data_IF_428163904853
#
_entry.id   IF_428163904853
#
_cell.length_a   1.000
_cell.length_b   1.000
_cell.length_c   1.000
_cell.angle_alpha   90.00
_cell.angle_beta   90.00
_cell.angle_gamma   90.00
#
_symmetry.space_group_name_H-M   'P 1'
#
loop_
_entity.id
_entity.type
_entity.pdbx_description
1 polymer ?
#
# COMPACT_ATOMS: atom_id res chain seq x y z
N UNK A 1 7.53 36.78 28.57
CA UNK A 1 7.66 35.90 27.68
C UNK A 1 6.72 36.12 26.31
N UNK A 2 7.14 37.03 25.44
CA UNK A 2 6.67 37.42 24.61
C UNK A 2 6.94 36.54 23.08
N UNK A 3 5.67 36.29 22.46
CA UNK A 3 5.61 35.04 21.52
C UNK A 3 6.10 36.16 20.38
N UNK A 4 6.92 35.20 19.60
CA UNK A 4 7.07 36.27 18.42
C UNK A 4 6.23 36.45 17.34
N UNK A 5 6.10 37.34 16.92
CA UNK A 5 5.39 37.60 15.59
C UNK A 5 5.81 37.06 14.67
N UNK A 6 4.77 36.06 13.89
CA UNK A 6 5.36 35.49 13.04
C UNK A 6 4.32 34.38 12.62
N UNK A 7 4.54 33.69 10.58
CA UNK A 7 3.98 32.72 10.58
C UNK A 7 3.95 31.16 10.78
N UNK A 8 3.35 30.90 10.74
CA UNK A 8 3.50 28.82 10.74
C UNK A 8 2.90 28.63 9.56
N UNK A 9 3.75 28.12 8.47
CA UNK A 9 2.80 27.09 7.70
C UNK A 9 3.18 25.81 8.23
N UNK A 10 1.96 24.67 8.38
CA UNK A 10 1.71 23.23 8.36
C UNK A 10 1.37 22.71 6.70
N UNK A 11 2.38 21.92 6.08
CA UNK A 11 1.85 21.29 4.98
C UNK A 11 2.20 19.61 5.37
N UNK A 12 1.27 19.11 4.80
CA UNK A 12 1.01 17.21 4.59
C UNK A 12 1.36 16.68 3.31
N UNK A 13 2.59 15.99 3.51
CA UNK A 13 2.82 15.33 2.35
C UNK A 13 2.66 14.18 2.24
N UNK A 14 1.51 13.19 1.68
CA UNK A 14 1.16 11.70 1.35
C UNK A 14 1.96 11.24 0.76
N UNK A 15 2.57 10.15 0.72
CA UNK A 15 3.54 8.63 -0.12
C UNK A 15 2.67 7.73 0.25
N UNK A 16 2.04 7.34 -1.20
CA UNK A 16 1.40 5.96 -1.23
C UNK A 16 1.64 5.45 -2.61
N UNK A 17 1.92 4.27 -2.65
CA UNK A 17 2.20 3.79 -3.54
C UNK A 17 0.82 3.18 -4.48
N UNK A 18 -0.14 3.07 -3.59
CA UNK A 18 -1.51 3.03 -4.61
C UNK A 18 -2.15 4.19 -5.01
N UNK A 19 -2.88 4.42 -6.52
CA UNK A 19 -3.18 5.76 -6.61
C UNK A 19 -5.37 5.53 -6.06
N UNK A 20 -5.79 4.51 -5.69
CA UNK A 20 -6.85 4.34 -5.62
C UNK A 20 -6.71 4.02 -3.91
N UNK A 21 -5.98 3.34 -3.25
CA UNK A 21 -5.87 2.41 -2.34
C UNK A 21 -5.10 2.90 -1.03
N UNK A 22 -5.59 3.07 0.26
CA UNK A 22 -4.95 3.21 1.47
C UNK A 22 -4.06 1.86 1.80
N UNK A 23 -2.69 2.28 1.80
CA UNK A 23 -2.03 0.74 2.32
C UNK A 23 -1.57 0.48 3.65
N UNK A 24 -0.76 -0.35 3.78
CA UNK A 24 0.08 -0.81 5.30
C UNK A 24 1.28 0.13 4.92
N UNK A 25 1.58 0.49 3.78
CA UNK A 25 2.81 0.94 3.14
C UNK A 25 3.01 2.09 3.04
N UNK A 26 2.01 2.94 2.83
CA UNK A 26 1.90 4.73 2.85
C UNK A 26 1.82 5.09 3.80
N UNK A 27 2.42 6.68 3.75
CA UNK A 27 2.94 7.60 4.89
C UNK A 27 2.60 8.83 4.60
N UNK A 28 1.99 9.61 5.55
CA UNK A 28 2.25 11.13 5.96
C UNK A 28 2.71 11.67 6.83
N UNK A 29 3.31 12.65 6.43
CA UNK A 29 4.65 13.49 6.89
C UNK A 29 3.85 14.85 7.23
N UNK A 30 3.41 15.28 8.15
CA UNK A 30 3.16 16.93 8.53
C UNK A 30 4.40 17.14 9.10
N UNK A 31 4.37 18.49 7.87
CA UNK A 31 5.75 19.28 7.85
C UNK A 31 5.81 21.02 8.41
N UNK A 32 5.74 21.27 9.67
CA UNK A 32 5.27 22.74 10.19
C UNK A 32 6.73 23.73 10.45
N UNK A 33 6.60 24.63 9.41
CA UNK A 33 7.65 25.86 9.49
C UNK A 33 7.39 26.85 9.81
N UNK A 34 7.89 27.66 10.73
CA UNK A 34 7.70 28.67 11.33
C UNK A 34 8.32 30.03 10.68
N UNK A 35 7.81 31.02 10.36
CA UNK A 35 8.51 32.44 9.43
C UNK A 35 8.36 33.65 10.58
N UNK A 36 9.24 33.76 11.38
CA UNK A 36 9.39 34.73 11.75
C UNK A 36 9.23 36.31 11.19
N UNK A 37 8.72 37.54 11.45
CA UNK A 37 8.32 38.80 10.46
C UNK A 37 9.73 39.14 11.29
N UNK A 38 10.69 39.50 10.47
CA UNK A 38 12.08 40.13 10.69
C UNK A 38 11.49 42.30 9.88
N UNK A 39 11.71 42.91 10.62
CA UNK A 39 11.32 44.38 11.16
C UNK A 39 12.43 44.75 10.29
N UNK A 40 12.39 44.75 8.93
CA UNK A 40 13.25 45.72 7.87
C UNK A 40 13.26 47.34 7.93
N UNK A 41 13.39 48.19 8.66
CA UNK A 41 13.48 49.52 8.86
C UNK A 41 14.13 49.99 7.16
N UNK A 42 13.91 50.24 6.33
CA UNK A 42 13.92 51.33 5.06
C UNK A 42 14.05 52.46 5.07
N UNK A 43 15.48 52.96 5.29
CA UNK A 43 15.29 54.60 4.86
C UNK A 43 15.36 54.86 3.91
N UNK A 44 14.35 55.38 3.33
CA UNK A 44 14.38 55.91 2.00
C UNK A 44 14.42 57.37 2.42
N UNK A 45 15.71 58.18 1.42
CA UNK A 45 15.16 59.35 1.23
C UNK A 45 14.28 59.79 0.00
N UNK A 46 13.49 60.54 0.14
CA UNK A 46 12.35 60.79 -0.92
C UNK A 46 12.53 62.33 -1.18
N UNK A 47 13.20 62.58 -2.47
CA UNK A 47 13.10 63.70 -2.62
C UNK A 47 12.00 64.15 -3.68
N UNK A 48 11.70 65.14 -3.48
CA UNK A 48 10.12 65.85 -4.04
C UNK A 48 10.11 67.09 -4.99
N UNK A 49 10.30 67.17 -6.12
CA UNK A 49 9.85 67.90 -7.56
C UNK A 49 9.05 67.49 -7.75
N UNK A 50 7.82 68.22 -8.43
CA UNK A 50 6.76 68.03 -9.10
C UNK A 50 7.13 69.58 -10.09
N UNK A 51 6.71 68.79 -11.43
CA UNK A 51 6.71 70.37 -12.96
C UNK A 51 5.46 69.52 -13.94
N UNK A 52 4.37 70.08 -14.40
CA UNK A 52 3.31 69.97 -14.58
C UNK A 52 3.13 69.57 -16.16
N UNK A 53 2.15 68.36 -16.52
CA UNK A 53 0.97 68.64 -17.52
C UNK A 53 1.30 68.64 -19.19
N UNK A 54 1.24 67.87 -20.30
CA UNK A 54 0.14 68.48 -20.78
C UNK A 54 -0.31 66.89 -22.43
N UNK A 55 -1.18 67.45 -22.95
CA UNK A 55 -2.49 66.21 -22.84
C UNK A 55 -2.06 65.93 -24.65
N UNK A 56 -2.14 64.82 -25.36
CA UNK A 56 -3.38 64.49 -26.19
C UNK A 56 -3.37 63.38 -27.56
N UNK A 57 -4.50 62.48 -27.43
CA UNK A 57 -4.46 61.41 -28.31
C UNK A 57 -4.20 61.74 -29.70
N UNK A 58 -4.05 60.28 -30.69
CA UNK A 58 -4.69 59.88 -32.03
C UNK A 58 -4.94 58.43 -31.97
N UNK A 59 -6.27 57.67 -31.33
CA UNK A 59 -7.04 57.04 -32.41
C UNK A 59 -6.80 56.04 -33.49
N UNK A 60 -8.24 55.06 -33.37
CA UNK A 60 -8.17 54.29 -34.41
C UNK A 60 -8.35 52.58 -33.95
N UNK A 61 -9.23 51.92 -33.71
CA UNK A 61 -10.83 51.37 -34.30
C UNK A 61 -11.66 50.43 -34.21
N UNK A 62 -12.50 50.10 -33.63
CA UNK A 62 -13.50 48.78 -33.57
C UNK A 62 -13.97 48.90 -35.05
N UNK A 63 -14.86 47.24 -35.17
CA UNK A 63 -15.52 46.60 -34.32
C UNK A 63 -15.75 45.36 -35.32
N UNK A 64 -16.32 44.61 -34.09
CA UNK A 64 -17.49 43.26 -34.07
C UNK A 64 -17.26 42.61 -35.88
N UNK A 65 -17.57 41.03 -35.71
CA UNK A 65 -19.21 40.61 -35.27
C UNK A 65 -18.91 38.96 -35.80
N UNK A 66 -19.77 38.12 -35.28
CA UNK A 66 -21.32 36.95 -35.33
C UNK A 66 -20.42 36.42 -36.68
N UNK A 67 -21.05 35.05 -36.21
CA UNK A 67 -22.19 34.37 -36.55
C UNK A 67 -21.64 32.84 -38.08
N UNK A 68 -23.02 31.82 -37.60
CA UNK A 68 -23.35 30.79 -38.73
C UNK A 68 -22.68 29.22 -38.13
N UNK A 69 -23.39 28.07 -37.88
CA UNK A 69 -24.66 27.30 -38.20
C UNK A 69 -24.12 26.42 -38.78
N UNK A 70 -24.40 25.14 -38.32
CA UNK A 70 -24.87 23.76 -39.05
C UNK A 70 -24.78 22.88 -39.85
N UNK A 71 -25.02 21.66 -39.18
CA UNK A 71 -25.27 20.74 -40.32
C UNK A 71 -24.47 19.18 -40.58
N UNK A 72 -24.47 18.30 -40.22
CA UNK A 72 -25.32 16.63 -40.46
C UNK A 72 -24.55 15.80 -41.77
N UNK A 73 -24.71 14.46 -41.79
CA UNK A 73 -24.38 13.54 -40.76
C UNK A 73 -23.74 12.08 -41.80
N UNK A 74 -23.71 11.00 -41.72
CA UNK A 74 -23.77 9.72 -42.31
C UNK A 74 -22.45 8.87 -43.12
N UNK A 75 -22.68 7.51 -43.00
CA UNK A 75 -23.26 6.28 -42.83
C UNK A 75 -22.60 5.02 -43.17
N UNK A 76 -23.24 3.91 -42.52
CA UNK A 76 -22.70 2.32 -42.83
C UNK A 76 -22.46 1.62 -41.69
N UNK A 77 -23.03 0.53 -41.45
CA UNK A 77 -24.02 -0.72 -42.06
C UNK A 77 -23.20 -2.03 -42.11
N UNK A 78 -23.79 -3.16 -42.11
CA UNK A 78 -24.29 -4.20 -42.53
C UNK A 78 -23.33 -5.22 -41.45
N UNK A 79 -23.91 -6.94 -41.47
CA UNK A 79 -24.65 -7.54 -41.39
C UNK A 79 -24.68 -9.00 -41.62
N UNK A 80 -25.40 -9.67 -40.52
CA UNK A 80 -25.51 -11.13 -40.57
C UNK A 80 -24.31 -12.28 -41.02
N UNK A 81 -24.61 -13.82 -40.68
CA UNK A 81 -23.99 -14.74 -40.79
C UNK A 81 -24.41 -16.03 -39.53
N UNK A 82 -25.07 -16.65 -40.41
CA UNK A 82 -25.79 -18.08 -39.30
C UNK A 82 -25.10 -18.84 -40.09
N UNK A 83 -24.83 -20.31 -39.03
CA UNK A 83 -24.47 -21.53 -39.35
C UNK A 83 -25.12 -22.57 -38.93
N UNK A 84 -25.71 -23.19 -39.05
CA UNK A 84 -26.84 -24.65 -39.23
C UNK A 84 -25.52 -25.62 -38.86
N UNK A 85 -25.89 -26.26 -37.68
CA UNK A 85 -24.79 -27.48 -37.08
C UNK A 85 -25.61 -28.52 -36.01
N UNK A 86 -25.93 -29.89 -36.85
CA UNK A 86 -25.82 -30.85 -36.08
C UNK A 86 -26.31 -31.06 -34.49
N UNK A 87 -27.45 -31.67 -34.41
CA UNK A 87 -27.71 -32.51 -32.75
C UNK A 87 -26.92 -33.65 -32.64
N UNK A 88 -25.36 -33.33 -32.00
CA UNK A 88 -24.87 -33.97 -31.66
C UNK A 88 -25.80 -34.75 -30.54
N UNK A 89 -25.66 -35.93 -29.97
CA UNK A 89 -26.81 -36.58 -29.13
C UNK A 89 -25.75 -36.47 -28.31
N UNK A 90 -25.68 -35.33 -26.97
CA UNK A 90 -24.93 -35.67 -25.91
C UNK A 90 -25.07 -36.55 -25.26
N UNK A 91 -24.53 -37.58 -24.17
CA UNK A 91 -24.89 -38.13 -23.04
C UNK A 91 -24.93 -37.23 -22.29
N UNK A 92 -26.18 -36.77 -21.62
CA UNK A 92 -26.63 -35.72 -20.29
C UNK A 92 -25.61 -36.86 -19.28
N UNK A 93 -25.06 -36.43 -18.73
CA UNK A 93 -24.47 -36.71 -17.36
C UNK A 93 -25.30 -35.70 -16.81
N UNK A 94 -26.22 -35.84 -15.62
CA UNK A 94 -26.55 -34.44 -14.88
C UNK A 94 -26.24 -34.31 -13.72
N UNK A 95 -24.92 -33.91 -13.35
CA UNK A 95 -24.23 -33.90 -11.92
C UNK A 95 -24.34 -32.31 -11.47
N UNK A 96 -24.96 -32.49 -10.05
CA UNK A 96 -24.44 -31.43 -9.07
C UNK A 96 -24.26 -30.53 -8.99
N UNK A 97 -24.23 -29.20 -8.88
CA UNK A 97 -23.00 -28.74 -8.94
C UNK A 97 -22.68 -28.02 -7.64
N UNK A 98 -21.26 -28.32 -7.39
CA UNK A 98 -21.14 -27.87 -5.55
C UNK A 98 -21.30 -26.18 -5.24
N UNK A 99 -21.65 -26.17 -3.84
CA UNK A 99 -22.18 -24.54 -3.19
C UNK A 99 -20.59 -24.67 -2.87
N UNK A 100 -20.28 -23.41 -3.88
CA UNK A 100 -18.81 -22.62 -3.52
C UNK A 100 -19.49 -20.98 -2.57
N UNK A 101 -18.39 -20.97 -1.77
CA UNK A 101 -18.59 -19.85 -0.67
C UNK A 101 -16.76 -19.09 -0.69
N UNK A 102 -17.07 -17.93 -0.05
CA UNK A 102 -16.09 -16.97 -0.05
C UNK A 102 -15.88 -16.54 1.40
N UNK A 103 -14.73 -16.45 1.66
CA UNK A 103 -14.66 -16.13 3.27
C UNK A 103 -13.30 -15.20 3.37
N UNK A 104 -13.35 -14.41 4.11
CA UNK A 104 -11.77 -13.63 4.63
C UNK A 104 -12.22 -13.47 6.53
N UNK A 105 -10.91 -14.18 6.30
CA UNK A 105 -10.84 -14.36 7.86
C UNK A 105 -9.37 -13.94 8.45
N UNK A 106 -9.85 -14.11 10.26
CA UNK A 106 -8.39 -13.41 10.95
C UNK A 106 -7.09 -14.19 11.26
N UNK A 107 -6.04 -13.83 10.45
CA UNK A 107 -4.85 -14.41 10.72
C UNK A 107 -4.52 -15.57 9.75
N UNK A 108 -5.47 -16.54 9.72
CA UNK A 108 -4.97 -18.33 9.36
C UNK A 108 -6.53 -18.46 8.85
N UNK A 109 -6.45 -20.06 8.03
CA UNK A 109 -7.19 -20.62 7.44
C UNK A 109 -8.25 -21.33 8.15
N UNK A 110 -8.48 -21.16 9.36
CA UNK A 110 -9.46 -21.41 10.18
C UNK A 110 -10.12 -20.50 11.52
N UNK A 111 -9.61 -19.02 10.95
CA UNK A 111 -10.03 -17.70 11.77
C UNK A 111 -11.33 -17.64 11.40
N UNK A 112 -12.24 -16.74 11.76
CA UNK A 112 -13.34 -16.24 12.44
C UNK A 112 -13.61 -14.92 10.87
N UNK A 113 -14.50 -14.93 10.46
CA UNK A 113 -14.95 -14.09 9.47
C UNK A 113 -14.84 -12.55 9.46
N UNK A 114 -14.02 -12.14 9.40
CA UNK A 114 -13.35 -10.54 9.03
C UNK A 114 -14.74 -9.59 9.17
N UNK A 115 -15.36 -9.06 10.41
CA UNK A 115 -16.08 -8.00 10.12
C UNK A 115 -15.90 -6.28 10.19
N UNK A 116 -14.54 -6.43 11.22
CA UNK A 116 -14.26 -4.87 11.32
C UNK A 116 -11.92 -5.30 11.54
N UNK A 117 -11.84 -4.23 10.29
CA UNK A 117 -10.06 -4.27 9.97
C UNK A 117 -9.30 -2.66 10.30
N UNK A 118 -8.33 -2.95 10.51
CA UNK A 118 -7.46 -1.54 10.31
C UNK A 118 -6.89 -1.81 9.33
N UNK A 119 -6.07 -1.06 8.37
CA UNK A 119 -5.33 -0.74 7.03
C UNK A 119 -4.12 -1.80 7.64
N UNK A 120 -3.41 -2.42 6.82
CA UNK A 120 -2.07 -3.14 7.28
C UNK A 120 -2.49 -4.65 8.30
N UNK A 121 -3.60 -4.92 8.90
CA UNK A 121 -3.59 -5.94 9.30
C UNK A 121 -3.67 -7.18 8.19
N UNK A 122 -3.53 -8.43 8.95
CA UNK A 122 -3.42 -9.85 8.37
C UNK A 122 -4.16 -10.30 8.23
N UNK A 123 -4.89 -10.89 7.20
CA UNK A 123 -5.92 -11.69 6.90
C UNK A 123 -5.72 -12.37 5.67
N UNK A 124 -7.12 -13.81 6.05
CA UNK A 124 -6.59 -14.78 5.51
C UNK A 124 -8.12 -14.87 4.39
N UNK A 125 -7.62 -14.80 3.15
CA UNK A 125 -9.00 -15.44 2.09
C UNK A 125 -8.99 -16.84 1.68
N UNK A 126 -9.90 -17.34 1.62
CA UNK A 126 -10.59 -18.82 1.83
C UNK A 126 -11.50 -19.03 0.53
N UNK A 127 -11.32 -19.80 -0.52
CA UNK A 127 -12.50 -20.11 -1.45
C UNK A 127 -12.46 -21.63 -1.08
N UNK A 128 -14.22 -21.90 -1.10
CA UNK A 128 -14.40 -23.51 -0.67
C UNK A 128 -15.42 -23.49 -1.54
N UNK A 129 -15.52 -25.06 -2.45
CA UNK A 129 -16.91 -25.50 -2.64
C UNK A 129 -17.00 -26.92 -2.14
N UNK A 130 -18.57 -26.94 -2.09
CA UNK A 130 -18.70 -28.23 -1.40
C UNK A 130 -19.51 -29.03 -2.42
N UNK A 131 -19.41 -30.22 -2.82
CA UNK A 131 -20.04 -31.15 -3.44
C UNK A 131 -20.97 -31.98 -2.60
N UNK A 132 -22.16 -31.96 -2.76
CA UNK A 132 -23.53 -31.90 -1.59
C UNK A 132 -23.72 -33.64 -2.30
N UNK A 133 -23.14 -34.54 -3.39
CA UNK A 133 -22.89 -35.67 -3.44
C UNK A 133 -21.78 -36.60 -3.24
N UNK A 134 -20.52 -36.01 -3.28
CA UNK A 134 -18.66 -36.69 -3.44
C UNK A 134 -18.40 -35.90 -1.86
N UNK A 135 -17.81 -36.60 -0.95
CA UNK A 135 -16.81 -36.11 -0.33
C UNK A 135 -15.73 -35.35 -1.24
N UNK A 136 -14.54 -34.44 -0.89
CA UNK A 136 -13.84 -33.59 -1.46
C UNK A 136 -13.05 -34.11 -2.57
N UNK A 137 -12.69 -35.32 -1.54
CA UNK A 137 -11.29 -36.55 -2.33
C UNK A 137 -11.71 -37.12 -3.92
N UNK A 138 -13.03 -37.23 -3.19
CA UNK A 138 -13.79 -37.95 -4.35
C UNK A 138 -14.27 -37.17 -5.54
N UNK A 139 -15.01 -36.11 -5.01
CA UNK A 139 -15.52 -35.42 -5.85
C UNK A 139 -14.98 -35.35 -7.34
N UNK A 140 -15.35 -35.29 -9.09
CA UNK A 140 -14.56 -34.92 -10.10
C UNK A 140 -14.69 -33.77 -10.30
N UNK A 141 -14.59 -32.63 -9.32
CA UNK A 141 -14.63 -31.23 -9.84
C UNK A 141 -13.00 -30.84 -9.61
N UNK A 142 -12.84 -29.72 -9.61
CA UNK A 142 -12.10 -29.09 -10.13
C UNK A 142 -12.42 -27.33 -9.54
N UNK A 143 -11.61 -26.74 -8.74
CA UNK A 143 -12.32 -25.16 -8.55
C UNK A 143 -11.09 -24.79 -8.76
N UNK A 144 -11.49 -23.36 -9.18
CA UNK A 144 -10.67 -22.53 -10.31
C UNK A 144 -10.72 -21.24 -10.21
N UNK A 145 -10.36 -20.27 -9.03
CA UNK A 145 -11.07 -18.80 -9.20
C UNK A 145 -10.22 -17.88 -9.92
N UNK A 146 -10.58 -16.87 -10.68
CA UNK A 146 -10.58 -16.33 -11.56
C UNK A 146 -11.70 -14.62 -11.74
N UNK A 147 -11.32 -13.94 -12.08
CA UNK A 147 -11.90 -12.34 -12.12
C UNK A 147 -12.17 -12.10 -10.74
N UNK A 148 -11.41 -12.01 -10.15
CA UNK A 148 -11.88 -11.45 -8.65
C UNK A 148 -11.84 -9.50 -8.82
N UNK A 149 -12.58 -9.06 -8.40
CA UNK A 149 -12.65 -7.65 -8.15
C UNK A 149 -13.14 -7.32 -6.62
N UNK A 150 -12.67 -6.55 -6.21
CA UNK A 150 -12.97 -5.55 -4.85
C UNK A 150 -13.55 -4.20 -5.32
N UNK A 151 -14.69 -4.32 -4.41
CA UNK A 151 -16.19 -3.57 -4.99
C UNK A 151 -16.14 -2.57 -3.62
N UNK A 152 -16.65 -1.46 -3.46
CA UNK A 152 -17.05 -0.18 -2.90
C UNK A 152 -18.89 -0.52 -3.19
N UNK A 153 -19.23 0.31 -1.81
CA UNK A 153 -20.49 0.78 -2.29
C UNK A 153 -21.25 1.64 -2.94
N UNK A 154 -19.94 2.78 -3.40
CA UNK A 154 -20.25 3.51 -4.21
C UNK A 154 -20.47 3.11 -5.61
N UNK A 155 -20.24 1.75 -5.86
CA UNK A 155 -20.04 1.11 -7.68
C UNK A 155 -18.31 1.23 -7.85
N UNK A 156 -17.47 1.58 -6.86
CA UNK A 156 -16.24 1.70 -7.67
C UNK A 156 -15.82 0.30 -7.38
N UNK A 157 -14.98 -0.61 -8.46
CA UNK A 157 -14.19 -1.84 -8.21
C UNK A 157 -12.39 -1.61 -8.93
N UNK A 158 -12.21 -2.41 -8.11
CA UNK A 158 -10.77 -2.68 -9.02
C UNK A 158 -10.17 -4.37 -9.20
N UNK A 159 -9.78 -4.53 -10.11
CA UNK A 159 -9.48 -6.43 -10.38
C UNK A 159 -8.42 -6.62 -9.55
N UNK A 160 -8.29 -7.73 -8.67
CA UNK A 160 -7.50 -8.13 -8.22
C UNK A 160 -6.84 -9.13 -8.77
N UNK A 161 -7.24 -10.60 -9.07
CA UNK A 161 -7.22 -11.45 -10.11
C UNK A 161 -7.98 -11.26 -11.33
N UNK A 162 -6.93 -11.79 -12.87
CA UNK A 162 -7.29 -11.41 -13.95
C UNK A 162 -7.90 -12.67 -14.44
N UNK A 163 -8.61 -12.64 -15.61
CA UNK A 163 -9.48 -14.18 -16.27
C UNK A 163 -8.95 -15.45 -16.08
N UNK A 164 -7.37 -15.57 -16.21
CA UNK A 164 -6.53 -16.23 -15.99
C UNK A 164 -6.41 -17.10 -14.13
N UNK A 165 -6.98 -16.09 -13.50
CA UNK A 165 -6.55 -16.39 -12.25
C UNK A 165 -5.24 -15.74 -11.14
N UNK A 166 -4.30 -15.01 -12.26
CA UNK A 166 -3.36 -14.29 -11.98
C UNK A 166 -3.64 -13.47 -11.18
N UNK A 167 -2.70 -12.89 -10.15
CA UNK A 167 -2.71 -11.46 -8.95
C UNK A 167 -2.13 -10.47 -10.27
N UNK A 168 -2.95 -8.96 -10.24
CA UNK A 168 -2.86 -8.02 -11.21
C UNK A 168 -1.76 -7.24 -10.15
N UNK A 169 -2.07 -7.31 -8.89
CA UNK A 169 -1.27 -6.48 -7.99
C UNK A 169 -0.98 -7.71 -6.73
N UNK A 170 0.05 -7.76 -6.37
CA UNK A 170 1.05 -8.78 -5.64
C UNK A 170 1.05 -8.28 -3.93
N UNK A 171 1.07 -6.81 -4.60
CA UNK A 171 1.21 -6.30 -2.85
C UNK A 171 -0.34 -6.32 -2.06
N UNK A 172 -1.34 -6.17 -2.93
CA UNK A 172 -3.12 -6.27 -2.59
C UNK A 172 -3.67 -7.67 -2.37
N UNK A 173 -2.74 -8.34 -3.38
CA UNK A 173 -3.64 -10.34 -3.59
C UNK A 173 -2.01 -10.86 -4.23
N UNK A 174 -1.65 -11.69 -3.65
CA UNK A 174 -0.66 -12.70 -3.76
C UNK A 174 -1.15 -13.47 -5.16
N UNK A 175 -0.70 -14.30 -5.46
CA UNK A 175 -1.20 -15.53 -6.26
C UNK A 175 -1.80 -16.66 -5.58
N UNK A 176 -2.99 -16.93 -5.75
CA UNK A 176 -3.69 -18.06 -4.94
C UNK A 176 -2.93 -19.34 -4.90
N UNK A 177 -2.84 -20.01 -3.69
CA UNK A 177 -2.48 -21.33 -3.45
C UNK A 177 -4.05 -22.26 -2.88
N UNK A 178 -3.69 -22.98 -3.37
CA UNK A 178 -4.76 -24.50 -3.87
C UNK A 178 -4.63 -25.50 -2.37
N UNK A 179 -4.95 -25.45 -1.46
CA UNK A 179 -4.60 -26.87 -0.22
C UNK A 179 -5.18 -28.15 -0.94
N UNK A 180 -6.33 -27.97 -1.81
CA UNK A 180 -7.07 -29.15 -2.32
C UNK A 180 -7.92 -28.63 -4.14
N UNK A 181 -8.25 -29.87 -4.26
CA UNK A 181 -9.08 -29.74 -5.64
C UNK A 181 -10.18 -28.57 -5.62
N UNK A 182 -11.25 -28.77 -4.72
CA UNK A 182 -12.07 -27.73 -4.25
C UNK A 182 -11.84 -26.48 -3.26
N UNK A 183 -10.90 -26.52 -2.31
CA UNK A 183 -10.09 -24.88 -1.65
C UNK A 183 -8.71 -24.38 -2.58
N UNK A 184 -8.97 -22.93 -2.34
CA UNK A 184 -8.22 -22.31 -2.19
C UNK A 184 -7.69 -21.40 -1.20
N UNK A 185 -6.56 -20.71 -1.18
CA UNK A 185 -6.36 -19.72 -0.05
C UNK A 185 -5.14 -18.65 -0.39
N UNK A 186 -4.79 -17.36 0.33
CA UNK A 186 -4.00 -16.67 0.40
C UNK A 186 -4.00 -16.24 1.57
N UNK A 187 -3.22 -15.39 1.65
CA UNK A 187 -2.66 -14.56 2.55
C UNK A 187 -2.31 -13.25 2.30
N UNK A 188 -3.29 -12.25 2.72
CA UNK A 188 -2.54 -10.44 2.40
C UNK A 188 -3.03 -9.60 3.43
N UNK A 189 -2.45 -8.06 3.24
CA UNK A 189 -3.01 -7.51 4.22
C UNK A 189 -3.95 -6.32 3.88
N UNK A 190 -5.02 -5.99 4.87
CA UNK A 190 -5.90 -5.26 4.66
C UNK A 190 -5.94 -4.03 4.02
N UNK A 191 -6.19 -3.85 2.89
CA UNK A 191 -6.39 -2.15 2.53
C UNK A 191 -7.72 -1.56 2.42
N UNK A 192 -7.81 0.08 2.04
CA UNK A 192 -9.40 0.09 1.68
C UNK A 192 -9.14 1.18 0.46
N UNK A 193 -10.13 1.37 0.05
CA UNK A 193 -10.25 2.74 -0.60
C UNK A 193 -10.56 4.25 0.36
N UNK A 194 -9.45 4.94 -0.25
CA UNK A 194 -9.38 6.60 0.12
C UNK A 194 -10.56 6.83 0.39
N UNK A 195 -12.20 6.72 -0.02
CA UNK A 195 -12.95 7.55 -0.04
C UNK A 195 -14.26 7.13 1.28
N UNK A 196 -14.39 5.64 0.91
CA UNK A 196 -14.54 4.49 1.70
C UNK A 196 -13.91 3.66 2.38
N UNK A 197 -14.60 3.27 4.13
CA UNK A 197 -13.91 2.37 4.55
C UNK A 197 -14.93 0.93 4.51
N UNK A 198 -15.77 1.43 3.96
CA UNK A 198 -16.33 -0.62 3.84
C UNK A 198 -16.34 -1.26 2.67
N UNK A 199 -15.90 -2.32 2.15
CA UNK A 199 -16.01 -3.13 1.45
C UNK A 199 -16.06 -4.64 0.99
N UNK A 200 -16.55 -5.13 0.01
CA UNK A 200 -16.38 -6.54 -0.05
C UNK A 200 -15.65 -7.17 -1.15
N UNK A 201 -15.41 -8.38 -1.30
CA UNK A 201 -15.23 -9.25 -3.03
C UNK A 201 -15.84 -9.97 -3.40
N UNK A 202 -15.89 -10.00 -4.76
CA UNK A 202 -16.39 -10.47 -5.54
C UNK A 202 -15.54 -11.19 -6.37
N UNK A 203 -15.80 -12.45 -6.76
CA UNK A 203 -15.00 -13.62 -7.32
C UNK A 203 -15.74 -14.45 -8.30
N UNK A 204 -15.34 -15.00 -9.74
CA UNK A 204 -15.65 -15.79 -10.25
C UNK A 204 -15.04 -17.19 -10.06
N UNK A 205 -15.57 -18.72 -9.91
CA UNK A 205 -15.25 -19.79 -9.63
C UNK A 205 -15.44 -21.03 -10.89
N UNK A 206 -14.50 -21.12 -11.65
CA UNK A 206 -14.46 -22.32 -12.54
C UNK A 206 -14.40 -23.17 -12.36
N UNK A 207 -15.84 -23.96 -12.14
CA UNK A 207 -15.93 -25.50 -12.29
C UNK A 207 -15.25 -26.26 -13.19
N UNK A 208 -14.22 -26.77 -13.15
CA UNK A 208 -13.70 -28.33 -14.44
C UNK A 208 -13.30 -29.66 -13.91
N UNK A 209 -13.23 -30.33 -14.61
CA UNK A 209 -13.05 -31.83 -14.12
C UNK A 209 -11.63 -32.13 -14.23
N UNK A 210 -11.39 -33.05 -13.18
CA UNK A 210 -10.26 -33.58 -12.79
C UNK A 210 -9.74 -34.21 -14.47
N UNK A 211 -8.49 -34.08 -14.92
CA UNK A 211 -7.73 -34.85 -15.84
C UNK A 211 -6.70 -35.62 -15.46
N UNK A 212 -6.74 -36.87 -15.59
CA UNK A 212 -5.71 -37.98 -14.72
C UNK A 212 -5.67 -37.75 -13.35
N UNK A 213 -6.65 -37.68 -12.22
CA UNK A 213 -6.86 -37.29 -10.96
C UNK A 213 -6.25 -36.24 -10.37
N UNK A 214 -5.46 -35.23 -11.24
CA UNK A 214 -4.86 -33.73 -11.34
C UNK A 214 -5.75 -32.84 -11.36
N UNK A 215 -5.79 -31.72 -10.75
CA UNK A 215 -6.39 -29.92 -11.55
C UNK A 215 -5.17 -29.74 -12.76
N UNK A 216 -5.98 -29.56 -13.48
CA UNK A 216 -5.42 -28.41 -14.12
C UNK A 216 -5.86 -27.08 -14.20
N UNK A 217 -4.95 -25.99 -13.73
CA UNK A 217 -5.43 -24.98 -13.58
C UNK A 217 -4.86 -23.47 -14.53
N UNK A 218 -5.96 -22.61 -15.21
CA UNK A 218 -5.04 -21.46 -15.47
C UNK A 218 -3.96 -20.79 -15.14
N UNK A 219 -4.46 -20.61 -13.24
CA UNK A 219 -3.36 -20.15 -12.32
C UNK A 219 -2.45 -20.76 -12.23
N UNK A 220 -2.12 -21.87 -12.71
CA UNK A 220 -0.68 -22.40 -12.64
C UNK A 220 0.33 -21.70 -13.25
N UNK A 221 0.02 -21.20 -14.49
CA UNK A 221 0.99 -20.73 -15.10
C UNK A 221 1.38 -19.07 -15.01
N UNK A 222 0.78 -18.53 -13.64
CA UNK A 222 1.18 -17.15 -13.48
C UNK A 222 2.49 -17.17 -13.06
N UNK A 223 3.11 -15.27 -13.49
CA UNK A 223 4.49 -15.12 -13.43
C UNK A 223 4.61 -14.99 -12.24
N UNK A 224 5.46 -15.87 -11.24
CA UNK A 224 6.14 -15.70 -10.14
C UNK A 224 7.01 -14.20 -9.79
N UNK A 225 7.76 -14.05 -10.88
CA UNK A 225 8.48 -12.63 -10.42
C UNK A 225 7.66 -11.26 -10.28
N UNK A 226 8.33 -10.43 -9.07
CA UNK A 226 7.22 -9.10 -9.28
C UNK A 226 7.79 -8.26 -10.67
N UNK A 227 8.46 -8.46 -11.29
CA UNK A 227 9.03 -7.38 -12.29
C UNK A 227 8.74 -8.29 -13.68
N UNK A 228 8.04 -7.13 -14.57
CA UNK A 228 7.39 -7.92 -15.97
C UNK A 228 8.60 -8.12 -16.98
N UNK A 229 8.70 -9.27 -17.23
CA UNK A 229 9.51 -10.14 -18.68
C UNK A 229 8.30 -10.42 -19.07
N UNK A 230 8.32 -9.49 -20.44
CA UNK A 230 7.81 -9.76 -21.29
C UNK A 230 7.97 -11.11 -22.19
N UNK A 231 7.84 -12.41 -21.42
CA UNK A 231 7.98 -14.12 -22.03
C UNK A 231 6.39 -13.94 -22.70
N UNK A 232 6.04 -13.86 -24.02
CA UNK A 232 4.92 -14.50 -24.28
C UNK A 232 5.44 -15.78 -24.70
N UNK A 233 5.64 -16.75 -23.37
CA UNK A 233 4.94 -18.14 -23.69
C UNK A 233 3.66 -18.50 -23.92
N UNK A 234 3.69 -19.08 -25.46
CA UNK A 234 2.05 -19.28 -26.04
C UNK A 234 2.10 -20.71 -25.08
N UNK A 235 1.67 -21.17 -23.94
CA UNK A 235 1.11 -22.29 -23.30
C UNK A 235 -0.23 -22.18 -23.61
N UNK A 236 -0.90 -22.45 -24.66
CA UNK A 236 -1.83 -23.08 -25.24
C UNK A 236 -2.09 -24.11 -23.88
N UNK A 237 -2.58 -23.67 -22.80
CA UNK A 237 -3.82 -24.19 -21.52
C UNK A 237 -4.76 -24.06 -22.25
N UNK A 238 -5.06 -25.37 -23.12
CA UNK A 238 -6.55 -25.97 -23.27
C UNK A 238 -7.19 -25.32 -22.28
N UNK A 239 -7.91 -24.32 -21.89
CA UNK A 239 -8.92 -23.33 -21.25
C UNK A 239 -9.53 -24.93 -20.27
N UNK A 240 -9.51 -25.25 -19.05
CA UNK A 240 -10.51 -26.04 -18.69
C UNK A 240 -12.23 -24.94 -19.00
N UNK A 241 -13.18 -26.04 -19.72
CA UNK A 241 -14.41 -25.41 -20.38
C UNK A 241 -15.20 -26.03 -19.19
N UNK A 242 -15.61 -24.70 -18.18
CA UNK A 242 -16.81 -25.46 -17.07
C UNK A 242 -17.47 -24.29 -17.09
N UNK A 243 -18.46 -24.61 -16.23
CA UNK A 243 -19.45 -23.06 -15.61
C UNK A 243 -18.77 -22.15 -14.69
N UNK A 244 -18.90 -21.35 -14.83
CA UNK A 244 -18.65 -19.71 -13.85
C UNK A 244 -19.66 -19.42 -12.65
N UNK A 245 -18.92 -19.72 -11.81
CA UNK A 245 -20.02 -19.40 -10.27
C UNK A 245 -19.53 -18.32 -9.85
N UNK A 246 -20.30 -17.50 -9.41
CA UNK A 246 -20.45 -15.93 -8.57
C UNK A 246 -19.98 -16.21 -7.47
N UNK A 247 -19.09 -16.12 -6.56
CA UNK A 247 -19.24 -15.86 -4.78
C UNK A 247 -18.50 -14.38 -4.63
N UNK A 248 -19.86 -14.36 -3.49
CA UNK A 248 -19.24 -13.06 -2.82
C UNK A 248 -18.90 -13.18 -1.45
N UNK A 249 -17.76 -12.92 -0.87
CA UNK A 249 -17.65 -12.17 0.37
C UNK A 249 -18.32 -11.51 1.74
N UNK A 250 -17.92 -11.79 2.82
CA UNK A 250 -18.57 -10.73 3.82
C UNK A 250 -18.06 -9.30 3.44
N UNK A 251 -19.13 -8.34 3.78
CA UNK A 251 -19.00 -7.02 3.65
C UNK A 251 -17.70 -6.61 4.96
N UNK A 252 -16.53 -5.52 4.89
CA UNK A 252 -16.15 -5.44 6.01
C UNK A 252 -15.23 -4.11 5.94
N UNK A 253 -15.29 -3.42 7.45
CA UNK A 253 -15.14 -1.76 7.51
C UNK A 253 -13.61 -2.00 7.81
N UNK A 254 -13.15 -1.23 7.42
CA UNK A 254 -11.61 -0.91 7.52
C UNK A 254 -11.40 0.83 7.97
N UNK A 255 -10.38 0.62 9.53
CA UNK A 255 -10.43 1.70 10.10
C UNK A 255 -8.72 1.94 9.83
N UNK A 256 -8.51 3.35 9.47
CA UNK A 256 -6.99 3.95 9.37
C UNK A 256 -6.39 3.42 10.92
N UNK A 257 -4.97 3.50 10.60
CA UNK A 257 -4.55 3.53 11.90
C UNK A 257 -3.93 4.46 12.67
N UNK A 258 -4.60 4.80 13.42
CA UNK A 258 -4.21 5.83 14.34
C UNK A 258 -2.92 5.64 14.97
N UNK A 259 -1.89 6.98 14.37
CA UNK A 259 -0.45 6.89 15.27
C UNK A 259 -0.47 7.34 16.58
N UNK A 260 -1.72 7.14 17.16
CA UNK A 260 -1.52 7.99 18.49
C UNK A 260 -1.92 6.63 19.51
N UNK A 261 -2.29 5.78 19.21
CA UNK A 261 -2.62 4.33 19.94
C UNK A 261 -1.64 3.71 21.02
N UNK A 262 -0.09 4.35 20.70
CA UNK A 262 1.05 3.77 21.24
C UNK A 262 1.74 3.97 22.43
N UNK A 263 1.15 5.28 22.86
CA UNK A 263 1.18 6.11 23.13
C UNK A 263 0.13 5.84 25.02
N UNK A 264 -0.34 4.85 24.67
CA UNK A 264 -1.28 5.07 25.93
C UNK A 264 -0.74 4.21 27.65
N UNK A 265 0.29 3.60 27.45
CA UNK A 265 0.94 2.22 28.16
C UNK A 265 1.88 3.32 29.34
N UNK A 266 2.00 4.98 29.03
CA UNK A 266 3.44 5.62 30.22
C UNK A 266 2.62 6.82 30.58
N UNK A 267 1.53 6.63 31.34
CA UNK A 267 0.80 7.81 31.17
C UNK A 267 0.84 7.88 33.02
N UNK A 268 1.77 6.98 33.69
CA UNK A 268 1.48 7.14 35.66
C UNK A 268 3.20 7.51 35.27
N UNK A 269 4.32 7.04 34.16
CA UNK A 269 5.59 8.05 34.53
C UNK A 269 6.27 9.06 34.33
N UNK A 270 5.08 10.01 33.60
CA UNK A 270 4.77 11.14 32.93
C UNK A 270 4.69 12.05 33.80
N UNK A 271 5.15 12.42 35.19
CA UNK A 271 5.57 13.55 36.48
C UNK A 271 6.75 13.80 36.64
N UNK A 272 7.89 13.42 36.19
CA UNK A 272 9.04 13.08 36.69
C UNK A 272 10.43 13.95 35.26
N UNK A 273 9.82 13.96 34.09
CA UNK A 273 10.71 14.37 33.12
C UNK A 273 10.09 15.17 32.56
N UNK A 274 10.03 16.49 32.68
CA UNK A 274 10.49 17.72 31.78
C UNK A 274 11.89 17.59 32.08
N UNK A 275 12.15 17.92 30.70
CA UNK A 275 13.53 18.64 30.28
C UNK A 275 14.34 17.12 29.84
N UNK A 276 14.98 17.21 28.64
CA UNK A 276 16.18 17.54 28.01
C UNK A 276 16.26 16.87 26.80
N UNK A 277 17.15 17.74 25.88
CA UNK A 277 16.49 17.91 24.39
C UNK A 277 17.03 17.31 23.41
N UNK A 278 16.72 16.46 22.61
CA UNK A 278 16.60 15.10 21.34
C UNK A 278 18.09 14.80 21.13
N UNK A 279 18.91 13.66 21.80
CA UNK A 279 19.46 12.90 21.22
C UNK A 279 19.41 11.41 20.45
N UNK A 280 19.34 10.87 19.39
CA UNK A 280 19.47 9.42 18.78
C UNK A 280 19.67 8.71 19.90
N UNK A 281 18.41 7.96 19.81
CA UNK A 281 18.77 6.71 20.91
C UNK A 281 19.09 5.58 20.74
N UNK A 282 20.49 5.94 20.74
CA UNK A 282 21.00 4.44 20.33
C UNK A 282 20.88 3.25 21.20
N UNK A 283 20.11 2.60 21.29
CA UNK A 283 20.16 1.23 22.11
C UNK A 283 21.08 0.36 21.88
N UNK A 284 21.82 0.23 23.29
CA UNK A 284 22.90 -0.96 23.33
C UNK A 284 22.40 -1.51 24.86
N UNK A 285 22.68 -2.83 24.69
CA UNK A 285 22.32 -3.92 25.73
C UNK A 285 23.03 -3.12 27.32
N UNK A 286 22.63 -3.05 28.38
CA UNK A 286 23.31 -2.95 29.37
C UNK A 286 24.74 -3.61 29.86
N UNK A 287 24.86 -4.67 29.17
CA UNK A 287 26.43 -5.25 29.10
C UNK A 287 27.19 -4.91 28.50
N UNK A 288 27.06 -4.42 27.18
CA UNK A 288 27.84 -3.39 26.05
C UNK A 288 28.50 -2.58 26.74
N UNK A 289 27.15 -1.50 27.11
CA UNK A 289 27.51 0.01 27.71
C UNK A 289 28.51 -0.10 28.84
N UNK A 290 28.33 -0.97 29.50
CA UNK A 290 29.28 -1.29 30.89
C UNK A 290 30.76 -1.40 30.78
N UNK A 291 30.67 -2.18 29.13
CA UNK A 291 31.98 -2.78 28.77
C UNK A 291 32.76 -1.33 28.49
N UNK A 292 32.19 -0.82 27.76
CA UNK A 292 32.59 0.86 26.95
C UNK A 292 32.92 1.26 27.91
N UNK A 293 32.10 1.52 29.08
CA UNK A 293 32.53 2.72 30.06
C UNK A 293 33.61 2.28 30.79
N UNK A 294 33.95 1.11 31.52
CA UNK A 294 34.87 0.33 32.16
C UNK A 294 36.34 0.53 31.19
N UNK A 295 36.52 0.07 29.56
CA UNK A 295 37.79 0.92 28.90
C UNK A 295 37.97 2.19 29.28
N UNK A 296 36.71 2.64 28.48
CA UNK A 296 37.22 4.29 28.76
C UNK A 296 38.13 4.61 30.02
N UNK A 297 37.47 4.41 31.34
CA UNK A 297 38.01 4.62 32.42
C UNK A 297 39.33 4.21 32.59
N UNK A 298 39.45 2.85 31.93
CA UNK A 298 41.10 2.44 32.22
C UNK A 298 42.05 2.95 31.19
N UNK A 299 41.34 3.33 30.31
CA UNK A 299 42.24 3.86 29.08
C UNK A 299 42.98 5.66 29.81
N UNK A 300 41.59 6.14 30.60
CA UNK A 300 41.66 7.47 31.11
C UNK A 300 42.84 7.61 32.15
N UNK A 301 42.89 6.07 33.27
CA UNK A 301 44.18 5.98 34.20
C UNK A 301 45.01 6.10 33.56
N UNK A 302 45.35 4.99 32.88
CA UNK A 302 46.21 4.56 32.03
C UNK A 302 47.61 5.94 32.24
N UNK A 303 46.74 6.51 30.57
CA UNK A 303 47.10 7.82 30.23
C UNK A 303 47.13 8.98 30.98
N UNK A 304 46.82 9.20 32.57
CA UNK A 304 47.39 9.79 33.49
C UNK A 304 48.21 9.66 34.07
N UNK A 305 48.62 8.26 34.77
CA UNK A 305 49.62 7.96 34.86
C UNK A 305 51.11 7.38 34.65
N UNK A 306 50.99 7.33 32.99
CA UNK A 306 52.14 7.81 32.25
C UNK A 306 52.29 9.03 31.93
N UNK A 307 51.68 10.32 31.81
CA UNK A 307 52.21 11.88 32.06
C UNK A 307 52.28 12.00 33.21
N UNK A 308 52.10 11.09 34.49
CA UNK A 308 52.36 11.50 35.78
C UNK A 308 54.23 11.25 35.70
N UNK A 309 54.46 9.88 35.32
CA UNK A 309 55.51 9.46 35.35
C UNK A 309 56.69 10.04 34.43
N UNK A 310 56.45 10.27 32.88
CA UNK A 310 56.77 11.42 32.40
C UNK A 310 57.13 13.01 32.46
N UNK A 311 56.16 13.53 33.76
CA UNK A 311 56.54 14.50 34.51
C UNK A 311 57.76 14.26 35.76
N UNK A 312 57.71 13.27 36.43
CA UNK A 312 58.57 12.86 37.01
C UNK A 312 59.97 12.22 36.97
N UNK A 313 59.88 12.00 35.52
CA UNK A 313 61.13 11.98 34.75
C UNK A 313 61.80 12.75 34.19
N UNK A 314 60.92 14.04 33.77
CA UNK A 314 61.20 15.32 33.81
C UNK A 314 62.10 16.09 34.56
N UNK A 315 61.43 16.20 35.61
CA UNK A 315 61.71 17.17 36.65
C UNK A 315 62.94 16.64 37.52
N UNK A 316 63.15 14.76 37.31
CA UNK A 316 64.33 14.58 38.08
C UNK A 316 65.66 14.27 36.99
N UNK A 317 65.43 14.84 35.42
CA UNK A 317 66.42 15.37 34.72
C UNK A 317 66.30 16.89 34.95
N UNK A 318 65.75 17.42 35.25
CA UNK A 318 66.08 18.81 34.93
C UNK A 318 67.30 18.98 36.87
N UNK A 319 66.77 18.09 37.83
CA UNK A 319 67.49 18.37 38.93
C UNK A 319 68.71 17.26 38.52
N UNK A 320 69.68 17.07 37.80
CA UNK A 320 70.63 16.34 37.29
C UNK A 320 71.85 17.25 36.54
N UNK A 321 70.75 18.33 36.02
CA UNK A 321 71.72 19.35 35.35
C UNK A 321 71.99 20.77 35.98
N UNK A 322 71.84 20.71 37.27
CA UNK A 322 72.19 22.02 38.17
C UNK A 322 72.81 21.61 39.44
N UNK A 323 73.86 20.58 38.74
CA UNK A 323 74.60 20.29 40.32
C UNK A 323 75.81 20.03 39.41
#
# INVERSE_FOLDING_TARGET
>A
MSQPRGLFLSVTIIISFHPMFVTKVDRSYNVQCFYTEVEKTVSQQLDVGMSPEQLKNIQGDDPAAAGGLARRPANGQNQFGLDDGVPEETITSTFQLPTCRYEVLTETDKGEPVKFATVGQHVYHRWSCEDPAHPEAESPFCATVHSCNVREESGKQAMLLDENGCSVDKYLLTNLVYTSALTGGQSSFVFKFADQPSLYFQCQIRLSLKEDGACHRTSDACPNTLRGKRSAQNVTVTQPRGPDVDVFSQSMTVFEVDEDADKSNNKVAQSLAEQWEGGVEICMTQWSFNLLVSVMATIGLTTLLTLALLCRKHTAKVSFLEQ
#
